data_IF_856209277626
#
_entry.id   IF_856209277626
#
_cell.length_a   1.000
_cell.length_b   1.000
_cell.length_c   1.000
_cell.angle_alpha   90.00
_cell.angle_beta   90.00
_cell.angle_gamma   90.00
#
_symmetry.space_group_name_H-M   'P 1'
#
loop_
_entity.id
_entity.type
_entity.pdbx_description
1 polymer ?
#
# COMPACT_ATOMS: atom_id res chain seq x y z
N UNK A 1 -9.06 -25.69 29.51
CA UNK A 1 -7.90 -25.71 28.56
C UNK A 1 -7.73 -24.63 28.82
N UNK A 2 -6.57 -23.75 28.83
CA UNK A 2 -5.91 -22.38 28.22
C UNK A 2 -4.19 -22.74 28.67
N UNK A 3 -3.76 -23.46 28.14
CA UNK A 3 -2.21 -23.57 27.71
C UNK A 3 -1.84 -22.66 27.57
N UNK A 4 -1.31 -21.46 28.33
CA UNK A 4 -0.23 -20.40 27.58
C UNK A 4 0.79 -21.13 27.37
N UNK A 5 1.47 -21.04 25.87
CA UNK A 5 2.89 -21.10 25.84
C UNK A 5 3.79 -20.65 25.95
N UNK A 6 4.83 -20.87 27.03
CA UNK A 6 5.80 -20.57 27.41
C UNK A 6 6.59 -19.27 26.00
N UNK A 7 6.44 -19.46 24.78
CA UNK A 7 6.71 -18.38 24.08
C UNK A 7 5.67 -18.17 23.05
N UNK A 8 4.54 -17.40 23.04
CA UNK A 8 3.61 -17.09 22.10
C UNK A 8 4.04 -16.74 20.70
N UNK A 9 3.82 -16.85 19.59
CA UNK A 9 4.00 -16.05 18.32
C UNK A 9 3.29 -15.04 18.54
N UNK A 10 2.31 -14.45 19.52
CA UNK A 10 1.63 -13.40 19.16
C UNK A 10 1.60 -13.20 20.94
N UNK A 11 2.20 -12.22 21.72
CA UNK A 11 2.11 -12.30 23.00
C UNK A 11 1.00 -11.18 23.10
N UNK A 12 0.05 -11.79 24.12
CA UNK A 12 -1.27 -10.70 24.05
C UNK A 12 -1.33 -9.72 25.26
N UNK A 13 0.00 -9.84 25.91
CA UNK A 13 0.62 -8.50 26.78
C UNK A 13 0.94 -7.58 25.74
N UNK A 14 1.22 -7.39 24.27
CA UNK A 14 1.47 -6.19 23.58
C UNK A 14 -0.11 -5.21 23.45
N UNK A 15 -1.27 -6.32 23.32
CA UNK A 15 -2.16 -5.54 23.29
C UNK A 15 -3.03 -4.55 24.45
N UNK A 16 -2.23 -5.20 25.89
CA UNK A 16 -2.37 -4.26 27.15
C UNK A 16 -1.89 -3.14 26.93
N UNK A 17 -0.86 -2.80 25.83
CA UNK A 17 -0.17 -1.06 25.77
C UNK A 17 -1.37 -0.43 25.18
N UNK A 18 -1.63 0.44 25.51
CA UNK A 18 -2.53 1.17 25.03
C UNK A 18 -2.59 2.16 23.63
N UNK A 19 -1.12 2.08 23.10
CA UNK A 19 -0.03 2.44 22.02
C UNK A 19 -0.14 1.26 20.70
N UNK A 20 -0.17 0.32 21.54
CA UNK A 20 0.16 -0.87 20.37
C UNK A 20 -1.61 -1.52 19.89
N UNK A 21 -2.68 -1.08 21.23
CA UNK A 21 -3.93 -1.46 20.55
C UNK A 21 -4.46 -0.09 19.27
N UNK A 22 -3.87 1.01 20.24
CA UNK A 22 -4.67 2.19 18.69
C UNK A 22 -3.88 2.12 17.60
N UNK A 23 -2.32 1.71 17.37
CA UNK A 23 -1.83 1.86 16.09
C UNK A 23 -2.34 0.70 15.42
N UNK A 24 -2.73 -0.40 15.96
CA UNK A 24 -3.61 -1.33 15.46
C UNK A 24 -4.83 -1.04 14.80
N UNK A 25 -5.37 -0.21 15.79
CA UNK A 25 -7.14 0.30 14.58
C UNK A 25 -6.61 1.40 13.99
N UNK A 26 -5.57 2.23 13.86
CA UNK A 26 -5.51 2.91 12.56
C UNK A 26 -4.97 2.32 11.87
N UNK A 27 -4.21 1.71 11.90
CA UNK A 27 -3.26 0.79 10.37
C UNK A 27 -4.70 -0.19 10.29
N UNK A 28 -5.56 -0.66 10.79
CA UNK A 28 -6.78 -1.86 9.76
C UNK A 28 -7.22 -0.66 9.25
N UNK A 29 -7.49 0.49 9.49
CA UNK A 29 -8.80 1.30 9.25
C UNK A 29 -8.22 2.19 8.20
N UNK A 30 -6.86 2.63 8.48
CA UNK A 30 -6.36 3.17 6.89
C UNK A 30 -5.97 2.50 5.87
N UNK A 31 -5.93 0.90 6.53
CA UNK A 31 -5.70 0.04 5.44
C UNK A 31 -7.02 -0.11 4.63
N UNK A 32 -7.81 -0.24 5.22
CA UNK A 32 -9.28 -0.19 4.70
C UNK A 32 -9.82 0.87 3.89
N UNK A 33 -9.09 1.89 4.06
CA UNK A 33 -9.32 2.88 3.36
C UNK A 33 -8.30 3.08 2.20
N UNK A 34 -7.32 2.31 1.80
CA UNK A 34 -6.39 2.52 0.82
C UNK A 34 -7.10 1.42 0.18
N UNK A 35 -7.22 -0.02 0.32
CA UNK A 35 -7.91 -0.76 -0.36
C UNK A 35 -8.96 -0.39 -0.95
N UNK A 36 -10.19 -0.37 0.10
CA UNK A 36 -11.19 0.11 -0.14
C UNK A 36 -11.65 1.65 -1.64
N UNK A 37 -10.63 2.37 -2.02
CA UNK A 37 -9.64 3.25 -2.69
C UNK A 37 -9.34 2.64 -3.81
N UNK A 38 -8.05 1.89 -3.66
CA UNK A 38 -7.08 1.74 -4.79
C UNK A 38 -8.01 0.63 -5.91
N UNK A 39 -8.62 -0.12 -5.47
CA UNK A 39 -9.29 -1.29 -6.19
C UNK A 39 -10.06 -0.95 -7.29
N UNK A 40 -10.75 0.08 -6.73
CA UNK A 40 -12.16 0.86 -7.45
C UNK A 40 -11.34 1.96 -8.38
N UNK A 41 -9.85 2.72 -8.68
CA UNK A 41 -9.24 3.48 -9.52
C UNK A 41 -9.56 3.17 -10.83
N UNK A 42 -9.32 1.85 -11.20
CA UNK A 42 -9.09 1.57 -12.75
C UNK A 42 -11.16 1.24 -13.19
N UNK A 43 -11.39 0.93 -12.15
CA UNK A 43 -13.11 1.54 -12.36
C UNK A 43 -13.21 2.62 -12.91
N UNK A 44 -12.87 3.68 -11.77
CA UNK A 44 -13.60 5.11 -12.24
C UNK A 44 -12.53 5.82 -13.07
N UNK A 45 -11.77 5.26 -13.74
CA UNK A 45 -10.89 5.65 -15.25
C UNK A 45 -11.84 4.92 -16.12
N UNK A 46 -12.11 3.95 -16.08
CA UNK A 46 -12.60 3.15 -17.71
C UNK A 46 -13.84 3.13 -17.08
N UNK A 47 -14.90 3.11 -16.33
CA UNK A 47 -15.88 3.48 -16.00
C UNK A 47 -16.75 4.83 -16.03
N UNK A 48 -16.06 5.66 -15.28
CA UNK A 48 -16.04 6.89 -14.98
C UNK A 48 -16.17 7.69 -16.29
N UNK A 49 -14.80 8.08 -16.58
CA UNK A 49 -14.23 8.49 -17.46
C UNK A 49 -14.08 8.29 -18.39
N UNK A 50 -14.63 7.16 -19.14
CA UNK A 50 -14.56 6.26 -20.22
C UNK A 50 -12.73 6.18 -21.10
N UNK A 51 -12.05 6.04 -20.34
CA UNK A 51 -10.82 6.05 -21.02
C UNK A 51 -10.31 4.67 -20.80
N UNK A 52 -9.71 4.44 -21.91
CA UNK A 52 -9.46 3.11 -22.26
C UNK A 52 -8.45 2.46 -21.37
N UNK A 53 -8.15 1.27 -21.02
CA UNK A 53 -7.26 0.38 -20.21
C UNK A 53 -5.72 0.48 -20.48
N UNK A 54 -5.71 0.87 -22.01
CA UNK A 54 -4.13 0.19 -22.46
C UNK A 54 -3.31 0.67 -21.86
N UNK A 55 -3.08 1.80 -20.68
CA UNK A 55 -2.35 2.48 -19.81
C UNK A 55 -2.30 2.13 -18.38
N UNK A 56 -3.00 0.77 -18.06
CA UNK A 56 -3.00 0.37 -16.65
C UNK A 56 -2.41 1.10 -15.48
N UNK A 57 -1.48 0.57 -15.82
CA UNK A 57 -0.08 0.83 -14.53
C UNK A 57 -0.55 2.45 -14.11
N UNK A 58 -0.59 3.30 -15.09
CA UNK A 58 -0.73 4.95 -15.23
C UNK A 58 -1.50 5.84 -14.47
N UNK A 59 -2.80 4.81 -13.75
CA UNK A 59 -3.51 5.38 -13.36
C UNK A 59 -3.18 5.37 -11.83
N UNK A 60 -2.47 4.37 -11.40
CA UNK A 60 -1.92 4.47 -9.85
C UNK A 60 -0.41 5.46 -9.42
N UNK A 61 -0.16 5.61 -10.99
CA UNK A 61 1.41 6.75 -10.90
C UNK A 61 1.42 7.88 -9.65
N UNK A 62 0.32 8.56 -9.97
CA UNK A 62 -0.33 9.53 -9.48
C UNK A 62 -0.03 9.29 -7.76
N UNK A 63 -0.72 8.30 -7.06
CA UNK A 63 -0.95 7.52 -6.02
C UNK A 63 0.49 7.70 -5.64
N UNK A 64 1.29 6.86 -6.05
CA UNK A 64 2.57 6.49 -6.31
C UNK A 64 3.61 7.51 -5.50
N UNK A 65 3.52 8.69 -6.62
CA UNK A 65 4.14 9.56 -6.19
C UNK A 65 4.09 10.59 -5.49
N UNK A 66 2.76 10.25 -4.88
CA UNK A 66 1.85 10.77 -3.87
C UNK A 66 2.94 10.59 -2.69
N UNK A 67 3.12 9.44 -2.49
CA UNK A 67 3.28 8.01 -1.14
C UNK A 67 4.56 8.28 -1.39
N UNK A 68 5.84 8.42 -2.06
CA UNK A 68 7.24 7.91 -2.01
C UNK A 68 7.74 9.32 -1.78
N UNK A 69 6.95 10.42 -2.32
CA UNK A 69 7.53 11.75 -2.11
C UNK A 69 7.16 12.01 -0.07
N UNK A 70 5.98 12.25 0.39
CA UNK A 70 5.54 12.33 1.36
C UNK A 70 5.86 10.99 2.61
N UNK A 71 6.22 9.81 2.34
CA UNK A 71 6.92 8.76 2.99
C UNK A 71 8.64 9.43 3.14
N UNK A 72 8.89 9.70 2.09
CA UNK A 72 10.76 10.07 2.42
C UNK A 72 10.38 11.25 3.32
N UNK A 73 9.79 12.23 3.16
CA UNK A 73 9.84 14.06 3.65
C UNK A 73 9.39 13.30 5.31
N UNK A 74 8.13 12.18 5.75
CA UNK A 74 8.14 11.88 6.73
C UNK A 74 8.57 10.95 7.78
N UNK A 75 9.46 10.10 6.94
CA UNK A 75 10.60 9.98 7.36
C UNK A 75 12.15 10.17 8.36
N UNK A 76 11.82 11.13 7.41
CA UNK A 76 13.26 12.47 8.05
C UNK A 76 12.52 13.05 9.13
N UNK A 77 11.23 13.82 8.89
CA UNK A 77 10.89 14.66 10.22
C UNK A 77 10.83 13.60 11.14
N UNK A 78 10.09 12.83 11.05
CA UNK A 78 10.12 12.07 12.46
C UNK A 78 11.12 12.13 13.19
N UNK A 79 12.53 11.94 12.86
CA UNK A 79 13.89 12.09 13.38
C UNK A 79 13.52 13.22 14.36
N UNK A 80 13.06 14.37 13.49
CA UNK A 80 13.56 15.29 14.52
C UNK A 80 12.71 16.08 15.29
N UNK A 81 10.99 15.84 15.13
CA UNK A 81 9.71 16.17 15.61
C UNK A 81 9.60 15.20 16.93
N UNK A 82 9.79 16.00 17.72
CA UNK A 82 9.06 15.10 19.34
C UNK A 82 7.87 14.77 19.32
N UNK A 83 6.71 15.47 18.65
CA UNK A 83 5.10 15.19 18.63
C UNK A 83 4.57 14.76 17.43
N UNK A 84 5.16 13.71 17.02
CA UNK A 84 4.75 12.80 15.46
C UNK A 84 3.33 12.58 15.84
N UNK A 85 2.99 12.57 16.35
CA UNK A 85 0.76 12.61 16.96
C UNK A 85 0.26 13.41 15.64
N UNK A 86 0.68 14.37 15.58
CA UNK A 86 0.13 15.78 14.92
C UNK A 86 0.81 15.36 13.16
N UNK A 87 1.54 14.65 12.87
CA UNK A 87 2.13 14.26 11.15
C UNK A 87 1.07 13.03 11.26
N UNK A 88 0.76 11.92 12.02
CA UNK A 88 -0.05 11.20 11.81
C UNK A 88 -2.07 11.51 11.44
N UNK A 89 -2.02 12.58 12.31
CA UNK A 89 -3.37 13.08 12.58
C UNK A 89 -4.03 13.68 10.89
N UNK A 90 -2.13 14.16 10.64
CA UNK A 90 -2.29 15.41 9.23
C UNK A 90 -2.27 14.27 8.12
N UNK A 91 -1.90 12.86 7.99
CA UNK A 91 -2.14 12.12 6.71
C UNK A 91 -3.13 11.46 7.11
N UNK A 92 -3.65 11.20 7.96
CA UNK A 92 -5.28 10.85 7.67
C UNK A 92 -6.28 11.68 7.55
N UNK A 93 -6.25 12.75 7.95
CA UNK A 93 -7.25 14.00 7.45
C UNK A 93 -6.54 14.47 5.81
N UNK A 94 -5.59 14.46 5.51
CA UNK A 94 -5.25 14.73 4.24
C UNK A 94 -5.22 13.44 3.12
N UNK A 95 -5.68 12.51 3.78
CA UNK A 95 -6.11 11.02 3.11
C UNK A 95 -7.65 10.99 2.87
N UNK A 96 -8.17 11.13 3.98
CA UNK A 96 -9.61 11.15 3.89
C UNK A 96 -10.17 12.87 2.86
N UNK A 97 -9.20 13.87 3.07
CA UNK A 97 -9.50 14.36 1.73
C UNK A 97 -10.06 14.35 0.94
N UNK A 98 -9.01 13.68 0.13
CA UNK A 98 -8.27 12.75 -1.09
C UNK A 98 -9.36 12.10 -1.27
N UNK A 99 -9.83 11.30 -0.54
CA UNK A 99 -11.12 10.41 -0.47
C UNK A 99 -12.15 10.90 -1.23
N UNK A 100 -12.23 11.66 -0.18
CA UNK A 100 -13.72 12.88 0.16
C UNK A 100 -13.96 13.43 -1.57
N UNK A 101 -12.70 13.90 -2.10
CA UNK A 101 -12.46 14.82 -3.73
C UNK A 101 -13.40 13.49 -4.50
N UNK A 102 -12.73 12.18 -4.11
CA UNK A 102 -13.22 11.11 -5.23
C UNK A 102 -14.55 11.03 -5.34
N UNK A 103 -15.67 10.80 -4.03
CA UNK A 103 -17.37 11.32 -4.14
C UNK A 103 -17.64 12.07 -5.40
N UNK A 104 -16.52 13.20 -5.81
CA UNK A 104 -17.76 14.47 -6.44
C UNK A 104 -16.85 13.97 -7.90
N UNK A 105 -16.68 12.62 -8.20
CA UNK A 105 -15.95 12.60 -9.44
C UNK A 105 -17.38 11.92 -10.68
N UNK A 106 -17.69 12.80 -11.56
CA UNK A 106 -18.39 12.80 -12.98
C UNK A 106 -18.19 12.57 -14.02
N UNK A 107 -18.79 11.69 -15.01
CA UNK A 107 -17.68 11.59 -16.71
C UNK A 107 -17.06 12.63 -17.26
N UNK A 108 -17.73 13.91 -16.97
CA UNK A 108 -17.00 15.14 -17.35
C UNK A 108 -16.13 15.64 -16.25
N UNK A 109 -15.56 14.79 -15.53
CA UNK A 109 -14.24 15.47 -14.61
C UNK A 109 -12.76 15.37 -15.62
N UNK A 110 -12.09 15.91 -15.32
CA UNK A 110 -11.30 16.12 -15.80
C UNK A 110 -9.79 15.39 -15.40
N UNK A 111 -9.54 14.39 -15.70
CA UNK A 111 -8.23 13.23 -15.41
C UNK A 111 -7.22 13.88 -14.32
N UNK A 112 -7.23 15.09 -14.75
CA UNK A 112 -6.21 15.73 -14.03
C UNK A 112 -6.57 16.02 -12.86
N UNK A 113 -7.73 16.24 -12.53
CA UNK A 113 -8.45 16.18 -11.29
C UNK A 113 -8.32 15.11 -10.31
N UNK A 114 -8.52 13.85 -11.00
CA UNK A 114 -8.50 12.67 -10.16
C UNK A 114 -7.05 12.29 -10.03
N UNK A 115 -6.18 12.32 -10.73
CA UNK A 115 -4.31 12.59 -10.45
C UNK A 115 -4.14 13.06 -9.98
N UNK A 116 -4.82 14.28 -9.57
CA UNK A 116 -4.36 14.96 -8.00
C UNK A 116 -4.92 14.64 -6.64
N UNK A 117 -6.31 14.22 -6.90
CA UNK A 117 -6.97 13.24 -5.74
C UNK A 117 -6.21 12.81 -4.89
N UNK A 118 -5.37 11.26 -6.17
CA UNK A 118 -4.89 10.71 -5.67
C UNK A 118 -3.58 10.34 -5.79
N UNK A 119 -2.78 11.92 -5.89
CA UNK A 119 -1.51 12.44 -5.04
C UNK A 119 -1.67 12.63 -3.81
N UNK A 120 -3.03 13.35 -3.47
CA UNK A 120 -3.51 13.60 -1.89
C UNK A 120 -3.79 12.60 -0.95
N UNK A 121 -3.82 11.48 -1.48
CA UNK A 121 -4.91 10.02 -1.00
C UNK A 121 -3.19 9.22 -0.62
N UNK A 122 -1.98 9.30 -1.88
CA UNK A 122 -1.02 8.79 -1.96
C UNK A 122 -0.10 9.63 -0.55
N UNK A 123 -0.40 10.99 -0.59
CA UNK A 123 0.40 12.26 0.53
C UNK A 123 -0.19 11.14 2.14
N UNK A 124 -1.57 11.16 2.02
CA UNK A 124 -1.74 10.88 3.37
C UNK A 124 -1.57 9.06 3.71
N UNK A 125 -0.93 8.24 2.85
CA UNK A 125 -0.50 6.78 3.31
C UNK A 125 0.36 7.13 3.25
N UNK A 126 1.56 8.03 2.79
CA UNK A 126 2.91 7.96 2.65
C UNK A 126 3.57 8.96 4.11
N UNK A 127 2.29 9.83 4.92
CA UNK A 127 2.96 10.16 6.14
C UNK A 127 2.40 8.47 6.98
N UNK A 128 1.52 7.84 6.74
CA UNK A 128 0.77 6.77 7.29
C UNK A 128 1.52 5.78 8.12
N UNK A 129 2.32 5.23 6.87
CA UNK A 129 3.36 3.90 6.70
C UNK A 129 4.68 4.01 7.92
N UNK A 130 5.38 5.49 7.24
CA UNK A 130 6.67 5.13 8.52
C UNK A 130 5.76 5.23 10.04
N UNK A 131 4.83 6.20 10.35
CA UNK A 131 4.18 6.53 11.29
C UNK A 131 4.26 5.38 11.77
N UNK A 132 3.25 4.25 11.08
CA UNK A 132 2.76 3.42 12.18
C UNK A 132 3.96 2.12 12.37
N UNK A 133 4.77 2.41 11.53
CA UNK A 133 6.29 1.34 12.09
C UNK A 133 6.92 1.88 13.31
N UNK A 134 7.50 3.24 13.42
CA UNK A 134 8.07 4.30 14.13
C UNK A 134 7.30 4.10 15.56
N UNK A 135 5.87 3.97 15.51
CA UNK A 135 5.00 4.06 16.99
C UNK A 135 5.27 2.62 17.47
N UNK A 136 5.44 1.51 16.79
CA UNK A 136 5.50 0.05 17.54
C UNK A 136 7.19 0.03 17.59
N UNK A 137 7.83 0.23 16.82
CA UNK A 137 9.20 0.34 17.11
C UNK A 137 9.84 0.96 18.48
N UNK A 138 9.49 2.47 18.38
CA UNK A 138 9.22 3.06 19.99
C UNK A 138 8.66 2.55 20.83
N UNK A 139 7.46 1.67 20.78
CA UNK A 139 6.41 1.45 22.13
C UNK A 139 7.00 0.17 22.50
N UNK A 140 7.86 -0.38 21.75
CA UNK A 140 7.93 -1.89 22.23
C UNK A 140 9.60 -2.27 22.94
N UNK A 141 9.33 -3.16 23.62
CA UNK A 141 10.96 -3.91 23.85
C UNK A 141 11.79 -4.30 22.75
N UNK A 142 12.71 -4.36 22.48
CA UNK A 142 13.80 -4.87 21.24
C UNK A 142 13.44 -6.11 20.90
N UNK A 143 13.60 -6.53 21.94
CA UNK A 143 12.91 -8.54 21.44
C UNK A 143 11.93 -8.36 20.86
N UNK A 144 11.05 -7.91 21.16
CA UNK A 144 9.67 -7.98 20.94
C UNK A 144 8.88 -6.97 19.56
N UNK A 145 10.21 -5.82 18.98
CA UNK A 145 10.11 -5.34 17.82
C UNK A 145 9.19 -6.23 16.81
N UNK A 146 9.96 -7.17 16.61
CA UNK A 146 9.90 -7.65 15.29
C UNK A 146 8.27 -8.64 15.35
N UNK A 147 7.82 -9.05 16.56
CA UNK A 147 6.19 -9.21 16.40
C UNK A 147 5.38 -8.02 16.53
N UNK A 148 6.07 -6.77 16.83
CA UNK A 148 4.81 -5.62 17.00
C UNK A 148 4.80 -5.56 15.15
N UNK A 149 5.56 -5.45 15.10
CA UNK A 149 5.81 -4.89 13.22
C UNK A 149 5.11 -6.06 12.23
N UNK A 150 5.36 -7.02 12.67
CA UNK A 150 4.78 -8.25 11.62
C UNK A 150 2.73 -8.08 12.27
N UNK A 151 2.12 -7.77 13.29
CA UNK A 151 1.15 -7.67 13.83
C UNK A 151 0.17 -6.49 13.11
N UNK A 152 1.30 -5.40 12.81
CA UNK A 152 0.91 -4.08 11.94
C UNK A 152 0.84 -4.87 10.08
N UNK A 153 1.99 -5.71 10.25
CA UNK A 153 1.56 -5.63 8.58
C UNK A 153 0.74 -6.99 8.67
N UNK A 154 0.09 -7.83 9.48
CA UNK A 154 -1.19 -8.78 9.34
C UNK A 154 -2.40 -8.34 9.70
N UNK A 155 -3.02 -6.81 10.45
CA UNK A 155 -3.75 -6.40 10.72
C UNK A 155 -3.82 -4.92 9.46
N UNK A 156 -2.92 -4.90 8.79
CA UNK A 156 -3.03 -4.14 7.24
C UNK A 156 -3.29 -5.10 6.55
N UNK A 157 -3.12 -6.48 6.12
CA UNK A 157 -3.42 -7.28 4.90
C UNK A 157 -4.84 -7.72 5.20
N UNK A 158 -5.26 -7.49 6.63
CA UNK A 158 -6.25 -8.53 6.97
C UNK A 158 -7.88 -6.60 6.96
N UNK A 159 -7.46 -5.48 7.22
CA UNK A 159 -8.23 -4.22 6.93
C UNK A 159 -8.04 -4.36 5.36
N UNK A 160 -7.20 -5.13 4.56
CA UNK A 160 -7.43 -4.85 3.17
C UNK A 160 -8.47 -6.03 2.78
N UNK A 161 -8.20 -7.03 3.19
CA UNK A 161 -8.90 -8.14 3.04
C UNK A 161 -11.11 -7.87 2.79
N UNK A 162 -10.98 -6.95 4.42
CA UNK A 162 -12.22 -7.20 5.00
C UNK A 162 -12.69 -5.62 3.78
N UNK A 163 -12.25 -4.75 3.45
CA UNK A 163 -12.36 -3.73 2.30
C UNK A 163 -12.55 -4.14 0.87
N UNK A 164 -11.88 -5.00 0.69
CA UNK A 164 -12.28 -5.83 -0.72
C UNK A 164 -13.85 -6.15 -0.79
N UNK A 165 -13.72 -7.22 0.16
CA UNK A 165 -15.35 -7.84 0.34
C UNK A 165 -16.66 -6.55 0.35
N UNK A 166 -16.54 -5.73 2.05
CA UNK A 166 -17.45 -5.20 2.22
C UNK A 166 -17.40 -4.54 0.88
N UNK A 167 -16.22 -3.32 0.49
CA UNK A 167 -16.50 -2.66 -0.44
C UNK A 167 -17.40 -2.89 -2.02
N UNK A 168 -16.33 -4.25 -2.55
CA UNK A 168 -17.38 -5.26 -3.36
C UNK A 168 -18.33 -5.83 -3.22
N UNK A 169 -19.21 -5.63 -2.39
CA UNK A 169 -20.43 -6.13 -1.74
C UNK A 169 -21.17 -4.97 -1.96
N UNK A 170 -21.12 -4.23 -1.31
CA UNK A 170 -21.44 -2.21 -1.59
C UNK A 170 -21.87 -1.73 -3.14
N UNK A 171 -21.01 -1.88 -3.66
CA UNK A 171 -20.68 -1.65 -5.16
C UNK A 171 -21.78 -2.33 -5.74
N UNK A 172 -21.60 -3.65 -5.62
CA UNK A 172 -22.62 -4.58 -6.12
C UNK A 172 -24.08 -4.55 -6.18
N UNK A 173 -24.39 -4.42 -5.25
CA UNK A 173 -25.42 -4.20 -4.06
C UNK A 173 -26.18 -2.63 -4.65
N UNK A 174 -25.69 -1.40 -4.69
CA UNK A 174 -26.07 -0.18 -5.47
C UNK A 174 -26.11 0.05 -6.65
N UNK A 175 -25.04 -0.83 -7.67
CA UNK A 175 -24.71 -0.03 -9.14
C UNK A 175 -26.24 -0.69 -9.38
N UNK A 176 -26.72 -1.51 -9.40
CA UNK A 176 -27.76 -2.01 -9.85
C UNK A 176 -28.81 -0.84 -9.97
N UNK A 177 -29.59 -0.41 -9.03
CA UNK A 177 -30.13 0.18 -8.29
C UNK A 177 -29.78 1.78 -9.11
N UNK A 178 -28.76 2.58 -8.70
CA UNK A 178 -28.23 3.68 -9.52
C UNK A 178 -28.65 3.77 -11.11
N UNK A 179 -27.62 2.59 -11.53
CA UNK A 179 -27.96 2.46 -13.51
C UNK A 179 -29.79 1.88 -13.50
N UNK A 180 -30.57 1.50 -12.86
CA UNK A 180 -31.73 1.15 -13.09
C UNK A 180 -32.36 2.68 -12.94
N UNK A 181 -32.53 3.26 -12.10
CA UNK A 181 -32.36 4.89 -12.04
C UNK A 181 -32.26 5.71 -12.90
N UNK A 182 -31.34 5.88 -13.66
CA UNK A 182 -30.77 6.70 -14.38
C UNK A 182 -31.48 6.27 -15.65
N UNK A 183 -31.22 5.42 -16.22
CA UNK A 183 -32.14 4.91 -17.44
C UNK A 183 -33.69 4.71 -17.29
N UNK A 184 -34.26 4.86 -16.05
CA UNK A 184 -35.66 5.10 -15.85
C UNK A 184 -35.80 6.56 -16.31
N UNK A 185 -34.92 7.84 -15.69
CA UNK A 185 -35.35 9.09 -15.66
C UNK A 185 -34.68 9.44 -17.47
N UNK A 186 -34.55 8.56 -18.23
CA UNK A 186 -34.47 9.24 -19.35
C UNK A 186 -36.00 9.08 -20.13
N UNK A 187 -36.50 8.32 -19.69
CA UNK A 187 -37.76 7.61 -20.23
C UNK A 187 -38.00 7.27 -21.40
N UNK A 188 -37.11 6.19 -21.79
CA UNK A 188 -36.55 5.38 -23.18
C UNK A 188 -37.99 4.85 -23.80
N UNK A 189 -37.83 5.06 -25.33
CA UNK A 189 -38.62 3.88 -25.81
C UNK A 189 -38.54 2.47 -25.30
N UNK A 190 -39.35 1.20 -25.75
CA UNK A 190 -39.12 -0.37 -25.39
C UNK A 190 -38.16 -0.94 -25.83
N UNK A 191 -37.90 -0.27 -26.74
CA UNK A 191 -36.48 -0.63 -27.83
C UNK A 191 -35.25 -0.62 -27.48
N UNK A 192 -35.48 0.80 -26.20
CA UNK A 192 -33.88 0.89 -25.22
C UNK A 192 -33.37 -0.10 -24.49
N UNK A 193 -34.35 -0.90 -24.10
CA UNK A 193 -34.46 -2.10 -22.82
C UNK A 193 -33.76 -3.14 -23.81
N UNK A 194 -33.57 -3.98 -24.66
CA UNK A 194 -32.97 -4.83 -25.56
C UNK A 194 -31.54 -4.31 -25.46
N UNK A 195 -31.41 -2.56 -25.81
CA UNK A 195 -29.87 -1.92 -26.30
C UNK A 195 -29.01 -2.36 -24.65
N UNK A 196 -30.08 -2.08 -23.43
CA UNK A 196 -29.44 -1.90 -22.48
C UNK A 196 -28.53 -3.28 -21.92
N UNK A 197 -29.38 -4.79 -22.43
CA UNK A 197 -29.09 -5.91 -22.36
C UNK A 197 -28.06 -6.35 -23.43
N UNK A 198 -28.03 -5.66 -24.74
CA UNK A 198 -27.12 -6.04 -25.10
C UNK A 198 -25.28 -5.33 -25.22
N UNK A 199 -25.61 -4.16 -24.54
CA UNK A 199 -24.09 -3.85 -23.77
C UNK A 199 -23.82 -4.19 -22.89
N UNK A 200 -24.82 -5.06 -21.60
CA UNK A 200 -24.12 -5.52 -20.89
C UNK A 200 -24.09 -7.09 -20.96
N UNK A 201 -23.27 -7.97 -22.16
CA UNK A 201 -23.58 -9.01 -22.45
C UNK A 201 -23.26 -9.59 -21.07
N UNK A 202 -24.14 -9.91 -20.51
CA UNK A 202 -24.45 -11.11 -19.86
C UNK A 202 -23.54 -10.48 -18.64
N UNK A 203 -22.81 -9.72 -18.94
CA UNK A 203 -21.36 -9.40 -17.48
C UNK A 203 -21.50 -7.90 -17.47
N UNK A 204 -21.90 -7.25 -16.07
CA UNK A 204 -22.15 -6.24 -15.70
C UNK A 204 -20.49 -5.49 -16.21
N UNK A 205 -19.12 -6.17 -16.02
CA UNK A 205 -18.13 -5.21 -16.27
C UNK A 205 -17.80 -4.93 -17.38
N UNK A 206 -18.41 -5.34 -18.58
CA UNK A 206 -18.71 -5.25 -20.04
C UNK A 206 -19.61 -3.63 -20.29
N UNK A 207 -20.48 -3.13 -19.11
CA UNK A 207 -21.07 -2.31 -19.77
C UNK A 207 -20.18 -1.02 -19.21
N UNK A 208 -18.94 -1.31 -18.94
CA UNK A 208 -18.06 -0.10 -18.45
C UNK A 208 -16.79 -0.03 -19.14
N UNK A 209 -16.43 -0.98 -20.25
CA UNK A 209 -15.21 -0.98 -21.24
C UNK A 209 -15.34 -0.36 -22.17
N UNK A 210 -14.45 0.61 -22.54
CA UNK A 210 -14.63 1.93 -23.46
C UNK A 210 -14.72 1.06 -25.19
N UNK A 211 -14.31 -0.18 -25.27
CA UNK A 211 -13.75 -1.05 -26.33
C UNK A 211 -14.92 -1.82 -26.77
N UNK A 212 -15.02 -2.20 -26.04
CA UNK A 212 -17.05 -2.91 -25.95
C UNK A 212 -18.02 -2.23 -26.36
N UNK A 213 -17.63 -0.61 -25.47
CA UNK A 213 -18.78 0.21 -26.18
C UNK A 213 -18.37 1.14 -27.45
N UNK A 214 -17.57 0.55 -28.14
CA UNK A 214 -17.16 1.15 -29.08
C UNK A 214 -17.57 0.39 -30.13
N UNK A 215 -17.11 -0.77 -29.71
CA UNK A 215 -17.79 -2.10 -31.00
C UNK A 215 -19.64 -1.96 -30.78
N UNK A 216 -20.33 -2.91 -29.90
CA UNK A 216 -21.33 -2.17 -29.98
C UNK A 216 -22.26 -1.03 -30.64
N UNK A 217 -21.36 0.10 -30.81
CA UNK A 217 -21.79 1.64 -31.75
C UNK A 217 -21.78 1.14 -32.84
N UNK A 218 -20.53 0.84 -32.86
CA UNK A 218 -20.45 0.23 -34.61
C UNK A 218 -21.19 -0.89 -35.15
N UNK A 219 -21.89 -1.33 -34.67
CA UNK A 219 -22.84 -2.27 -34.70
C UNK A 219 -24.45 -2.27 -35.55
N UNK A 220 -24.51 -0.99 -34.64
CA UNK A 220 -26.04 -0.35 -34.57
C UNK A 220 -26.34 0.56 -35.26
N UNK A 221 -27.71 0.50 -36.09
CA UNK A 221 -28.16 1.26 -37.11
C UNK A 221 -28.25 2.25 -36.63
N UNK A 222 -27.98 3.50 -37.55
CA UNK A 222 -27.99 4.73 -37.52
C UNK A 222 -28.85 5.59 -36.71
N UNK A 223 -30.17 5.47 -36.55
CA UNK A 223 -31.21 5.60 -35.65
C UNK A 223 -31.06 5.21 -34.43
N UNK A 224 -30.58 4.72 -33.86
CA UNK A 224 -30.58 4.40 -32.28
C UNK A 224 -28.82 4.32 -31.74
N UNK A 225 -28.13 5.04 -32.91
CA UNK A 225 -26.97 5.68 -32.11
C UNK A 225 -27.01 7.05 -30.96
N UNK A 226 -27.83 7.75 -31.21
CA UNK A 226 -28.23 8.61 -30.02
C UNK A 226 -29.16 7.90 -28.83
N UNK A 227 -29.83 6.88 -28.91
CA UNK A 227 -30.56 6.42 -27.59
C UNK A 227 -28.99 5.39 -27.24
N UNK A 228 -28.05 5.40 -27.70
CA UNK A 228 -27.08 4.55 -27.42
C UNK A 228 -26.54 5.13 -26.48
N UNK A 229 -25.70 6.44 -26.75
CA UNK A 229 -24.93 7.29 -26.29
C UNK A 229 -25.91 7.53 -25.32
N UNK A 230 -27.36 7.96 -24.81
CA UNK A 230 -27.67 8.63 -23.84
C UNK A 230 -27.65 7.43 -22.58
N UNK A 231 -27.98 6.01 -23.43
CA UNK A 231 -27.99 4.98 -22.56
C UNK A 231 -26.72 4.72 -21.42
N UNK A 232 -25.89 4.80 -22.55
CA UNK A 232 -24.06 4.48 -22.33
C UNK A 232 -23.90 5.87 -21.05
N UNK A 233 -24.19 7.08 -21.46
CA UNK A 233 -23.94 8.39 -20.34
C UNK A 233 -24.80 7.71 -19.15
N UNK A 234 -26.14 7.16 -18.87
CA UNK A 234 -26.90 7.07 -17.66
C UNK A 234 -25.80 6.14 -17.19
N UNK A 235 -25.42 4.93 -17.92
CA UNK A 235 -24.79 4.02 -16.47
C UNK A 235 -23.30 4.74 -16.44
N UNK A 236 -22.75 5.52 -17.06
CA UNK A 236 -21.73 6.29 -16.60
C UNK A 236 -21.81 6.94 -15.57
N UNK A 237 -22.94 7.73 -15.32
CA UNK A 237 -23.71 8.13 -14.05
C UNK A 237 -23.86 7.76 -13.13
N UNK A 238 -24.48 6.14 -13.63
CA UNK A 238 -25.14 5.69 -12.39
C UNK A 238 -23.72 4.65 -11.72
N UNK A 239 -22.66 4.37 -12.33
CA UNK A 239 -21.29 3.85 -11.75
C UNK A 239 -21.38 5.23 -10.80
N UNK A 240 -20.72 6.43 -11.42
CA UNK A 240 -20.55 7.60 -10.58
C UNK A 240 -20.81 7.66 -9.33
N UNK A 241 -22.63 7.13 -9.53
CA UNK A 241 -23.56 7.19 -7.80
C UNK A 241 -23.08 5.91 -6.84
N UNK A 242 -22.98 4.74 -7.87
CA UNK A 242 -22.67 3.71 -7.02
C UNK A 242 -20.69 3.65 -6.24
N UNK A 243 -20.07 4.43 -7.39
CA UNK A 243 -18.86 5.44 -6.45
C UNK A 243 -18.96 6.24 -5.43
N UNK A 244 -19.76 7.17 -5.64
CA UNK A 244 -19.67 8.06 -4.51
C UNK A 244 -20.20 7.30 -3.50
N UNK A 245 -21.16 6.56 -3.18
CA UNK A 245 -21.84 5.81 -2.07
C UNK A 245 -20.10 4.91 -1.52
N UNK A 246 -19.16 4.95 -2.31
CA UNK A 246 -18.58 4.12 -1.85
C UNK A 246 -17.14 4.39 -1.02
N UNK A 247 -17.51 5.41 -1.78
CA UNK A 247 -15.84 6.34 -1.59
C UNK A 247 -16.37 7.08 -0.23
N UNK A 248 -17.69 7.05 -0.22
CA UNK A 248 -18.20 8.27 1.08
C UNK A 248 -18.23 7.69 2.24
N UNK A 249 -18.73 5.76 2.12
CA UNK A 249 -18.93 5.07 3.58
C UNK A 249 -17.39 5.03 3.64
N UNK A 250 -16.71 4.84 2.62
CA UNK A 250 -14.80 4.19 2.94
C UNK A 250 -14.69 5.52 3.99
N UNK A 251 -14.80 7.19 3.40
CA UNK A 251 -14.23 8.27 3.78
C UNK A 251 -14.44 8.43 5.67
N UNK A 252 -16.02 8.00 5.74
CA UNK A 252 -16.51 8.09 7.12
C UNK A 252 -15.88 7.65 8.11
N UNK A 253 -15.99 5.79 7.34
CA UNK A 253 -14.86 4.75 8.17
C UNK A 253 -13.81 5.28 8.82
N UNK A 254 -12.88 5.84 7.44
CA UNK A 254 -11.72 6.59 8.15
C UNK A 254 -11.53 7.55 8.77
N UNK A 255 -12.90 8.16 9.41
CA UNK A 255 -13.07 8.80 10.47
C UNK A 255 -12.80 8.27 11.61
N UNK A 256 -13.39 6.88 11.98
CA UNK A 256 -12.70 6.63 12.58
C UNK A 256 -11.20 6.24 13.79
N UNK A 257 -10.18 6.21 12.02
CA UNK A 257 -8.74 6.30 12.05
C UNK A 257 -8.46 7.90 12.77
N UNK A 258 -9.25 8.56 12.10
CA UNK A 258 -8.59 10.05 12.29
C UNK A 258 -8.81 10.07 13.96
N UNK A 259 -9.50 9.69 14.55
CA UNK A 259 -10.65 10.00 15.87
C UNK A 259 -9.27 8.84 16.53
N UNK A 260 -9.18 7.80 16.45
CA UNK A 260 -8.18 6.72 16.95
C UNK A 260 -7.00 7.45 17.39
N UNK A 261 -6.19 8.44 15.94
CA UNK A 261 -4.93 8.91 16.05
C UNK A 261 -4.90 10.29 17.76
N UNK A 262 -6.22 10.70 17.54
CA UNK A 262 -6.42 11.55 19.14
C UNK A 262 -5.99 10.92 20.27
N UNK A 263 -6.20 9.41 20.67
CA UNK A 263 -5.78 8.40 21.36
C UNK A 263 -4.21 7.88 21.60
N UNK A 264 -3.48 8.52 20.18
CA UNK A 264 -2.03 7.95 20.53
C UNK A 264 -1.07 8.47 21.67
N UNK A 265 -0.51 8.20 22.66
CA UNK A 265 0.42 8.67 23.22
C UNK A 265 1.55 8.97 23.08
N UNK A 266 2.36 10.36 22.93
CA UNK A 266 3.27 10.23 22.27
C UNK A 266 4.06 10.08 23.24
N UNK A 267 5.23 8.56 22.62
CA UNK A 267 6.46 7.70 23.76
C UNK A 267 7.76 8.87 22.47
N UNK A 268 8.64 9.63 23.38
CA UNK A 268 9.86 10.17 22.55
C UNK A 268 10.21 9.13 21.63
N UNK A 269 10.60 8.98 20.54
CA UNK A 269 11.50 8.26 19.12
C UNK A 269 12.59 8.59 20.07
N UNK A 270 13.30 7.26 20.64
CA UNK A 270 14.49 6.45 21.15
C UNK A 270 15.64 7.59 19.33
N UNK A 271 16.39 8.05 20.22
CA UNK A 271 17.27 8.73 19.85
C UNK A 271 18.04 7.70 19.26
N UNK A 272 19.08 7.35 18.24
CA UNK A 272 19.74 6.33 18.41
C UNK A 272 21.12 7.19 19.46
N UNK A 273 20.57 7.16 20.60
CA UNK A 273 21.78 7.41 21.64
C UNK A 273 22.91 6.42 21.51
N UNK A 274 23.95 6.92 21.41
CA UNK A 274 24.98 5.95 21.59
C UNK A 274 25.00 4.96 22.72
N UNK A 275 25.29 3.59 22.46
CA UNK A 275 25.57 2.63 23.05
C UNK A 275 26.75 3.07 24.26
N UNK A 276 26.81 3.18 25.26
CA UNK A 276 28.47 3.35 25.75
C UNK A 276 28.75 1.47 25.30
N UNK A 277 29.96 1.42 24.28
CA UNK A 277 30.41 -0.05 23.49
C UNK A 277 30.04 -0.23 22.26
N UNK A 278 28.98 0.61 21.96
CA UNK A 278 28.88 0.29 20.13
C UNK A 278 30.03 1.44 19.28
N UNK A 279 30.87 0.26 18.76
CA UNK A 279 32.04 0.80 18.15
C UNK A 279 30.97 1.30 16.74
N UNK A 280 31.63 2.54 16.32
CA UNK A 280 30.59 3.29 15.55
C UNK A 280 31.00 2.56 14.17
N UNK A 281 30.37 1.71 13.74
CA UNK A 281 30.41 1.13 12.38
C UNK A 281 30.05 2.65 11.46
N UNK A 282 30.81 2.86 10.84
CA UNK A 282 30.70 3.99 9.77
C UNK A 282 29.55 4.29 9.10
N UNK A 283 29.02 5.52 8.94
CA UNK A 283 27.52 5.42 8.38
C UNK A 283 28.39 4.65 6.90
N UNK A 284 27.40 3.98 6.09
CA UNK A 284 27.96 3.65 4.90
C UNK A 284 27.43 4.29 4.00
N UNK A 285 28.24 5.20 3.30
CA UNK A 285 28.12 5.98 2.59
C UNK A 285 27.78 5.13 1.35
N UNK A 286 26.54 5.41 1.27
CA UNK A 286 25.39 4.84 0.19
C UNK A 286 24.01 4.66 -0.13
N UNK A 287 23.60 5.18 0.67
CA UNK A 287 21.84 5.80 0.88
C UNK A 287 21.77 6.99 0.57
N UNK A 288 22.41 7.85 0.08
CA UNK A 288 21.93 9.25 -0.90
C UNK A 288 21.49 9.55 -2.29
N UNK A 289 22.47 7.84 -2.88
CA UNK A 289 22.76 8.28 -4.51
C UNK A 289 21.48 7.47 -5.18
N UNK A 290 20.30 7.26 -4.36
CA UNK A 290 19.18 6.24 -4.91
C UNK A 290 18.20 7.82 -5.17
N UNK A 291 18.31 8.10 -4.03
CA UNK A 291 17.12 9.28 -3.66
C UNK A 291 17.45 10.21 -4.88
N UNK A 292 18.78 10.97 -5.15
CA UNK A 292 18.95 11.97 -5.99
C UNK A 292 19.11 11.34 -7.07
N UNK A 293 19.55 10.14 -7.61
CA UNK A 293 19.06 9.42 -8.99
C UNK A 293 17.35 9.53 -9.39
N UNK A 294 16.62 9.33 -8.07
CA UNK A 294 15.23 9.65 -8.65
C UNK A 294 14.68 10.59 -8.71
N UNK A 295 14.88 11.53 -7.74
CA UNK A 295 14.96 12.86 -7.92
C UNK A 295 15.74 13.48 -9.39
N UNK A 296 16.59 13.14 -9.43
CA UNK A 296 17.15 13.89 -11.43
C UNK A 296 16.05 12.88 -12.54
N UNK A 297 15.80 11.44 -12.21
CA UNK A 297 15.14 11.13 -13.09
C UNK A 297 13.61 11.65 -13.34
N UNK A 298 12.74 11.96 -12.21
CA UNK A 298 11.41 12.56 -12.15
C UNK A 298 11.82 14.31 -12.72
N UNK A 299 13.11 14.77 -12.24
CA UNK A 299 13.10 16.57 -12.97
C UNK A 299 14.04 16.09 -14.41
N UNK A 300 14.27 14.53 -15.06
CA UNK A 300 14.43 14.46 -16.58
C UNK A 300 13.45 14.42 -17.43
N UNK A 301 12.08 13.87 -16.49
CA UNK A 301 11.09 13.52 -17.60
C UNK A 301 10.19 14.62 -17.74
N UNK A 302 10.47 15.80 -16.58
CA UNK A 302 9.52 16.62 -16.49
C UNK A 302 10.18 17.69 -17.33
N UNK A 303 11.62 18.08 -17.43
CA UNK A 303 12.24 18.37 -18.95
C UNK A 303 12.37 18.31 -19.79
N UNK A 304 11.91 16.75 -20.35
CA UNK A 304 12.12 16.01 -21.94
C UNK A 304 10.31 16.04 -22.55
N UNK A 305 9.66 16.63 -21.62
CA UNK A 305 8.23 17.54 -22.23
C UNK A 305 8.62 18.56 -22.69
N UNK A 306 9.04 19.58 -22.21
CA UNK A 306 9.45 20.60 -22.68
C UNK A 306 10.05 21.02 -23.52
N UNK A 307 10.68 19.72 -24.32
CA UNK A 307 11.87 19.79 -25.64
C UNK A 307 13.30 20.95 -25.40
N UNK A 308 13.61 21.44 -24.13
CA UNK A 308 14.90 21.87 -24.01
C UNK A 308 15.92 20.99 -23.62
N UNK A 309 16.44 20.34 -23.93
CA UNK A 309 17.58 19.53 -23.14
C UNK A 309 19.36 20.38 -23.46
N UNK A 310 19.87 21.37 -22.25
CA UNK A 310 20.96 21.83 -22.63
C UNK A 310 22.29 21.11 -22.95
N UNK A 311 23.29 20.40 -23.23
CA UNK A 311 24.22 19.72 -23.22
C UNK A 311 24.84 19.31 -21.88
N UNK A 312 25.18 19.92 -20.68
CA UNK A 312 25.75 19.55 -20.01
C UNK A 312 25.43 18.76 -18.60
N UNK A 313 23.75 18.74 -18.91
CA UNK A 313 23.17 17.50 -18.25
C UNK A 313 23.30 15.92 -18.84
N UNK A 314 23.76 15.62 -20.17
CA UNK A 314 24.17 14.35 -20.68
C UNK A 314 25.23 14.18 -20.16
N UNK A 315 26.28 15.13 -20.09
CA UNK A 315 27.92 14.76 -19.68
C UNK A 315 27.47 14.15 -17.47
N UNK A 316 26.66 14.97 -17.12
CA UNK A 316 26.34 14.24 -15.65
C UNK A 316 26.20 13.24 -15.55
N UNK A 317 24.74 12.61 -16.64
CA UNK A 317 24.41 11.69 -16.36
C UNK A 317 25.44 10.23 -16.98
N UNK A 318 26.68 10.78 -17.96
CA UNK A 318 27.51 9.86 -18.69
C UNK A 318 28.21 9.79 -17.85
N UNK A 319 28.43 10.52 -17.00
CA UNK A 319 29.97 10.26 -15.89
C UNK A 319 28.95 9.79 -14.86
N UNK A 320 27.85 9.83 -14.47
CA UNK A 320 27.47 9.03 -12.97
C UNK A 320 27.01 7.69 -13.41
N UNK A 321 26.76 7.34 -14.82
CA UNK A 321 26.90 5.81 -15.38
C UNK A 321 28.30 5.21 -15.40
N UNK A 322 28.79 6.12 -15.71
CA UNK A 322 30.92 5.89 -15.51
C UNK A 322 31.27 5.52 -14.63
N UNK A 323 30.88 6.24 -13.21
CA UNK A 323 31.13 5.96 -11.98
C UNK A 323 30.31 4.76 -11.52
N UNK A 324 29.74 4.71 -11.67
CA UNK A 324 28.56 3.51 -11.07
C UNK A 324 28.95 2.18 -11.90
N UNK A 325 29.60 2.57 -13.02
CA UNK A 325 30.30 1.28 -14.11
C UNK A 325 31.27 0.93 -13.67
N UNK A 326 32.73 2.03 -13.29
CA UNK A 326 33.63 1.31 -12.69
C UNK A 326 33.73 0.83 -11.25
N UNK A 327 32.55 0.97 -10.44
CA UNK A 327 32.21 0.77 -8.95
C UNK A 327 31.84 -0.42 -9.30
N UNK A 328 31.35 -1.15 -10.15
CA UNK A 328 31.15 -2.46 -10.41
C UNK A 328 32.05 -3.76 -9.98
N UNK A 329 33.20 -2.70 -10.30
CA UNK A 329 34.48 -3.78 -10.86
C UNK A 329 34.98 -4.17 -9.05
N UNK A 330 34.74 -3.27 -7.96
CA UNK A 330 35.16 -3.21 -7.08
C UNK A 330 34.82 -4.39 -5.50
N UNK A 331 34.57 -4.88 -5.92
CA UNK A 331 33.69 -6.15 -4.94
C UNK A 331 34.97 -7.13 -5.24
N UNK A 332 35.36 -7.93 -4.21
CA UNK A 332 36.23 -8.54 -3.97
C UNK A 332 35.32 -10.28 -4.52
N UNK A 333 36.11 -10.82 -5.17
CA UNK A 333 35.50 -11.90 -5.59
C UNK A 333 35.45 -13.31 -4.66
N UNK A 334 34.10 -13.16 -3.65
CA UNK A 334 33.91 -13.92 -2.79
C UNK A 334 33.19 -15.57 -3.02
N UNK A 335 33.99 -16.17 -2.87
CA UNK A 335 33.52 -17.84 -3.15
C UNK A 335 31.95 -17.84 -3.19
N UNK A 336 31.55 -18.06 -4.25
CA UNK A 336 29.97 -18.76 -5.06
C UNK A 336 30.92 -20.34 -4.63
N UNK A 337 30.42 -21.31 -2.99
CA UNK A 337 30.64 -22.26 -3.01
C UNK A 337 29.64 -22.43 -2.35
N UNK A 338 28.64 -23.35 -2.14
CA UNK A 338 27.69 -24.02 -1.55
C UNK A 338 28.02 -25.12 -0.39
N UNK A 339 28.15 -24.34 0.74
CA UNK A 339 29.08 -25.51 1.77
C UNK A 339 27.71 -26.09 2.02
N UNK A 340 28.03 -27.70 2.01
CA UNK A 340 26.65 -28.83 2.77
C UNK A 340 26.97 -28.65 3.96
N UNK A 341 26.12 -29.09 5.01
CA UNK A 341 26.30 -28.58 6.21
C UNK A 341 26.78 -30.05 6.62
N UNK A 342 27.81 -29.69 7.61
CA UNK A 342 28.59 -31.12 8.18
C UNK A 342 28.15 -31.32 9.19
N UNK A 343 27.86 -32.99 9.97
CA UNK A 343 27.74 -33.32 10.96
C UNK A 343 28.37 -33.09 12.16
N UNK A 344 27.68 -32.61 13.51
CA UNK A 344 28.06 -32.69 14.82
C UNK A 344 28.94 -33.53 15.10
N UNK A 345 30.48 -33.23 15.22
CA UNK A 345 31.20 -34.27 15.79
C UNK A 345 31.60 -33.96 17.26
N UNK A 346 31.93 -34.93 18.15
CA UNK A 346 32.03 -34.58 19.41
C UNK A 346 33.50 -34.69 19.51
N UNK A 347 33.97 -33.99 20.71
CA UNK A 347 34.75 -33.50 20.88
C UNK A 347 35.92 -34.57 21.90
N UNK A 348 37.38 -33.76 21.99
CA UNK A 348 38.04 -35.31 22.26
C UNK A 348 38.46 -34.61 23.86
N UNK A 349 38.08 -35.85 24.87
CA UNK A 349 38.86 -35.43 26.39
C UNK A 349 40.12 -35.54 25.97
N UNK A 350 40.72 -34.43 26.90
CA UNK A 350 41.96 -34.45 27.69
C UNK A 350 42.63 -35.51 28.84
N UNK A 351 42.97 -36.68 29.06
CA UNK A 351 43.48 -36.98 29.80
C UNK A 351 44.41 -36.95 30.72
N UNK A 352 44.49 -36.36 31.79
CA UNK A 352 46.22 -36.34 32.92
C UNK A 352 45.25 -36.73 33.91
N UNK A 353 45.61 -37.81 34.87
CA UNK A 353 44.91 -38.80 35.73
C UNK A 353 45.18 -37.65 37.32
N UNK A 354 44.06 -38.43 37.93
CA UNK A 354 45.06 -39.64 39.16
C UNK A 354 43.68 -39.90 40.45
N UNK A 355 43.62 -41.18 40.57
CA UNK A 355 43.03 -40.99 41.88
C UNK A 355 41.57 -42.32 41.51
N UNK A 356 42.37 -43.64 41.31
CA UNK A 356 41.27 -45.21 42.22
C UNK A 356 40.02 -44.81 42.69
N UNK A 357 39.60 -45.98 42.36
CA UNK A 357 39.19 -47.37 42.82
C UNK A 357 37.94 -48.04 42.16
N UNK A 358 38.57 -49.14 42.36
CA UNK A 358 37.65 -50.65 42.50
C UNK A 358 36.40 -51.07 41.82
N UNK A 359 36.58 -51.79 40.46
CA UNK A 359 35.87 -52.99 40.32
C UNK A 359 34.85 -53.26 41.40
N UNK A 360 33.54 -53.82 40.42
CA UNK A 360 32.90 -55.04 41.01
C UNK A 360 31.91 -55.63 39.73
N UNK A 361 31.50 -56.24 39.43
CA UNK A 361 31.27 -57.42 38.15
C UNK A 361 30.15 -58.23 39.18
N UNK A 362 28.83 -58.19 38.60
CA UNK A 362 27.56 -58.95 38.81
C UNK A 362 26.47 -58.57 38.36
N UNK A 363 26.08 -59.11 37.56
CA UNK A 363 25.60 -60.23 37.22
C UNK A 363 23.78 -60.45 37.72
N UNK A 364 22.91 -61.05 35.99
CA UNK A 364 21.69 -61.46 36.45
C UNK A 364 20.69 -61.00 35.71
N UNK A 365 19.47 -61.62 35.15
CA UNK A 365 19.04 -61.37 33.97
C UNK A 365 17.64 -60.87 34.38
N UNK A 366 16.33 -60.72 33.48
CA UNK A 366 15.58 -61.21 33.25
C UNK A 366 13.87 -61.53 34.23
N UNK A 367 13.14 -60.75 34.10
CA UNK A 367 11.73 -61.07 33.96
C UNK A 367 10.75 -60.19 32.80
#
# INVERSE_FOLDING_TARGET
ETRFAANPIVPFELFKLNQFRTIIVITFVTAFGMFGTIIYVPLLYQGVLGISATNSGSFLTPLMLGLIVLSSITGQLLTRIRRYRFLGTLGVAVMIFGIWRLTQVVPDTSRWTVAADLVIIGAGLGVSFPMTVSVVQAALPRAQVGVGTSQVQFWRSFGGTVATAVVGSLLTNRLGGHVSSRISDLHLPPQAGALVSRVGGGNPQQLFDPNNLTRVRGSLPPPLAPVFDQVVGAVRLGLADALHDVFFIVACFLVVALVATLFLREVPIRSRDAEPGATPTRPMAGREPAVRLLLAAAGYVALRRRGTVPPPVVDLLSAVVEDYTAHRGALPAGNTAVERPQPVGVAPRTDSGNGRYSVTRSGNPSA
#
